data_IF_854656369069
#
_entry.id   IF_854656369069
#
_cell.length_a   1.000
_cell.length_b   1.000
_cell.length_c   1.000
_cell.angle_alpha   90.00
_cell.angle_beta   90.00
_cell.angle_gamma   90.00
#
_symmetry.space_group_name_H-M   'P 1'
#
loop_
_entity.id
_entity.type
_entity.pdbx_description
1 polymer ?
#
# COMPACT_ATOMS: atom_id res chain seq x y z
N UNK A 1 -20.42 -21.89 14.84
CA UNK A 1 -19.25 -20.54 14.46
C UNK A 1 -18.49 -21.23 14.35
N UNK A 2 -17.21 -20.72 13.40
CA UNK A 2 -15.96 -21.02 13.30
C UNK A 2 -15.21 -19.59 13.79
N UNK A 3 -13.84 -20.17 14.99
CA UNK A 3 -13.44 -19.50 15.58
C UNK A 3 -12.28 -18.30 13.96
N UNK A 4 -12.92 -17.16 13.59
CA UNK A 4 -12.07 -16.71 13.05
C UNK A 4 -10.78 -15.98 13.24
N UNK A 5 -9.50 -16.54 12.61
CA UNK A 5 -8.41 -16.52 13.64
C UNK A 5 -7.56 -15.09 13.08
N UNK A 6 -8.07 -14.07 12.46
CA UNK A 6 -7.75 -12.43 12.24
C UNK A 6 -9.05 -11.87 12.55
N UNK A 7 -9.21 -10.45 13.42
CA UNK A 7 -9.97 -9.71 13.53
C UNK A 7 -9.41 -8.38 12.46
N UNK A 8 -10.31 -7.31 12.00
CA UNK A 8 -9.74 -6.15 11.47
C UNK A 8 -10.39 -4.82 12.11
N UNK A 9 -9.37 -4.17 12.58
CA UNK A 9 -10.32 -3.21 13.35
C UNK A 9 -9.00 -1.59 12.31
N UNK A 10 -9.75 -1.14 12.20
CA UNK A 10 -9.76 0.62 11.89
C UNK A 10 -8.03 -0.25 10.86
N UNK A 11 -8.78 -0.74 9.96
CA UNK A 11 -7.71 -0.84 9.08
C UNK A 11 -6.41 -2.06 9.57
N UNK A 12 -6.17 -2.22 10.95
CA UNK A 12 -5.15 -3.27 11.69
C UNK A 12 -5.41 -4.48 11.34
N UNK A 13 -5.43 -5.77 11.31
CA UNK A 13 -5.37 -7.13 11.24
C UNK A 13 -4.73 -7.44 12.27
N UNK A 14 -5.82 -8.28 13.64
CA UNK A 14 -5.02 -8.30 14.87
C UNK A 14 -5.38 -10.28 15.01
N UNK A 15 -4.29 -10.77 15.04
CA UNK A 15 -4.52 -11.92 15.58
C UNK A 15 -4.78 -12.75 17.52
N UNK A 16 -5.81 -13.08 17.52
CA UNK A 16 -6.39 -13.50 19.22
C UNK A 16 -4.60 -13.05 19.98
N UNK A 17 -3.55 -13.65 20.01
CA UNK A 17 -2.86 -13.56 20.18
C UNK A 17 -1.65 -12.29 20.34
N UNK A 18 -2.45 -11.22 19.78
CA UNK A 18 -1.79 -9.95 19.35
C UNK A 18 -0.55 -9.82 18.77
N UNK A 19 0.33 -10.85 18.25
CA UNK A 19 1.12 -10.92 17.41
C UNK A 19 1.80 -10.39 16.34
N UNK A 20 0.81 -9.69 15.55
CA UNK A 20 0.53 -8.76 14.30
C UNK A 20 1.45 -9.43 13.66
N UNK A 21 1.53 -10.84 13.41
CA UNK A 21 1.97 -11.69 12.09
C UNK A 21 1.27 -11.30 10.72
N UNK A 22 0.04 -11.21 11.11
CA UNK A 22 -1.15 -10.96 9.89
C UNK A 22 -0.68 -9.54 9.45
N UNK A 23 -0.37 -8.59 10.50
CA UNK A 23 -0.19 -7.31 9.92
C UNK A 23 1.07 -6.86 9.21
N UNK A 24 1.86 -7.38 10.00
CA UNK A 24 3.86 -7.37 9.48
C UNK A 24 3.39 -8.12 7.84
N UNK A 25 3.17 -9.09 7.71
CA UNK A 25 3.05 -9.73 6.17
C UNK A 25 2.09 -9.34 4.73
N UNK A 26 1.37 -7.73 6.05
CA UNK A 26 0.32 -7.11 5.21
C UNK A 26 1.09 -5.98 4.43
N UNK A 27 1.67 -5.64 5.31
CA UNK A 27 2.67 -4.34 5.81
C UNK A 27 4.01 -4.64 4.55
N UNK A 28 4.31 -5.63 4.76
CA UNK A 28 5.79 -6.92 3.64
C UNK A 28 5.07 -6.29 1.81
N UNK A 29 3.54 -7.17 1.89
CA UNK A 29 3.15 -7.00 0.55
C UNK A 29 2.71 -5.90 0.63
N UNK A 30 2.02 -4.69 1.29
CA UNK A 30 1.97 -3.08 0.84
C UNK A 30 3.36 -2.67 0.43
N UNK A 31 4.07 -2.86 0.55
CA UNK A 31 5.79 -2.19 0.39
C UNK A 31 6.40 -3.09 -1.17
N UNK A 32 5.95 -4.39 -1.04
CA UNK A 32 5.99 -4.56 -2.91
C UNK A 32 5.16 -4.12 -3.89
N UNK A 33 3.43 -4.15 -3.67
CA UNK A 33 2.75 -3.56 -3.97
C UNK A 33 3.09 -1.92 -4.55
N UNK A 34 3.39 -1.09 -3.79
CA UNK A 34 3.96 0.15 -3.52
C UNK A 34 4.94 0.64 -4.34
N UNK A 35 6.24 -0.46 -4.52
CA UNK A 35 7.16 -0.45 -5.54
C UNK A 35 6.95 -0.94 -6.91
N UNK A 36 5.91 -1.83 -7.21
CA UNK A 36 5.53 -1.97 -8.77
C UNK A 36 4.51 -0.29 -8.91
N UNK A 37 3.76 0.00 -8.26
CA UNK A 37 3.33 1.24 -8.03
C UNK A 37 3.89 2.85 -8.24
N UNK A 38 5.39 3.00 -8.17
CA UNK A 38 5.89 3.86 -8.53
C UNK A 38 6.88 3.57 -9.61
N UNK A 39 7.16 2.14 -9.40
CA UNK A 39 7.88 1.46 -11.41
C UNK A 39 6.93 2.15 -12.34
N UNK A 40 5.42 1.95 -12.19
CA UNK A 40 4.47 2.02 -13.26
C UNK A 40 4.43 4.03 -13.48
N UNK A 41 4.37 4.71 -12.09
CA UNK A 41 4.51 5.71 -12.37
C UNK A 41 5.92 6.20 -13.27
N UNK A 42 7.17 5.93 -12.91
CA UNK A 42 8.43 6.48 -13.48
C UNK A 42 7.93 5.92 -15.08
N UNK A 43 7.21 5.03 -15.60
CA UNK A 43 6.94 4.67 -16.34
C UNK A 43 6.10 5.64 -17.48
N UNK A 44 4.90 6.43 -17.00
CA UNK A 44 3.90 7.59 -17.30
C UNK A 44 4.63 8.46 -17.19
N UNK A 45 5.73 9.00 -16.21
CA UNK A 45 6.42 10.22 -16.27
C UNK A 45 7.83 10.35 -17.42
N UNK A 46 8.11 9.72 -18.01
CA UNK A 46 9.20 9.28 -18.97
C UNK A 46 8.39 8.68 -20.92
N UNK A 47 6.65 9.27 -20.75
CA UNK A 47 5.84 9.39 -21.98
C UNK A 47 6.34 10.58 -22.76
N UNK A 48 6.00 10.90 -24.06
CA UNK A 48 5.99 11.47 -25.09
C UNK A 48 5.99 13.30 -24.30
N UNK A 49 4.86 13.34 -23.57
CA UNK A 49 4.58 14.68 -22.72
C UNK A 49 5.01 14.98 -21.29
N UNK A 50 5.38 13.71 -20.92
CA UNK A 50 6.13 13.83 -19.47
C UNK A 50 5.01 14.17 -18.53
N UNK A 51 5.50 14.28 -17.00
CA UNK A 51 4.57 14.43 -16.13
C UNK A 51 4.90 15.78 -15.13
N UNK A 52 4.43 16.86 -15.19
CA UNK A 52 4.51 17.94 -14.11
C UNK A 52 4.80 17.28 -12.81
N UNK A 53 5.64 18.44 -12.22
CA UNK A 53 6.27 18.17 -10.44
C UNK A 53 4.86 18.23 -10.25
N UNK A 54 3.79 18.95 -10.06
CA UNK A 54 2.71 18.70 -9.38
C UNK A 54 1.85 17.38 -9.68
N UNK A 55 2.05 17.27 -10.90
CA UNK A 55 1.01 15.77 -11.48
C UNK A 55 1.89 14.53 -10.81
N UNK A 56 3.12 14.18 -10.31
CA UNK A 56 4.11 13.28 -10.17
C UNK A 56 3.34 13.17 -8.62
N UNK A 57 3.62 14.58 -8.01
CA UNK A 57 3.19 14.76 -6.31
C UNK A 57 1.81 14.17 -6.11
N UNK A 58 0.77 14.45 -6.97
CA UNK A 58 -0.71 14.22 -6.53
C UNK A 58 -0.72 12.54 -7.24
N UNK A 59 -0.14 12.03 -8.01
CA UNK A 59 0.12 10.52 -8.31
C UNK A 59 0.86 9.92 -7.16
N UNK A 60 1.62 10.07 -6.39
CA UNK A 60 2.55 9.95 -5.67
C UNK A 60 1.84 9.49 -4.24
N UNK A 61 0.38 10.82 -3.87
CA UNK A 61 -0.34 11.09 -2.40
C UNK A 61 -1.28 10.42 -2.88
N UNK A 62 -2.00 10.03 -3.82
CA UNK A 62 -3.14 9.16 -4.49
C UNK A 62 -3.17 8.10 -4.74
N UNK A 63 -1.69 7.54 -4.35
CA UNK A 63 -1.67 6.03 -4.76
C UNK A 63 -0.56 5.01 -4.02
N UNK A 64 0.84 5.66 -3.83
CA UNK A 64 1.25 5.04 -2.92
C UNK A 64 1.23 5.85 -1.64
N UNK A 65 0.78 6.51 -1.60
CA UNK A 65 0.68 7.10 0.26
C UNK A 65 -0.31 6.33 0.92
N UNK A 66 -1.59 5.74 0.22
CA UNK A 66 -2.89 5.35 0.95
C UNK A 66 -2.24 3.68 0.96
N UNK A 67 -1.15 2.73 0.04
CA UNK A 67 -0.80 1.48 -0.05
C UNK A 67 -0.31 1.59 1.20
N UNK A 68 0.96 2.59 1.53
CA UNK A 68 1.93 2.51 3.32
C UNK A 68 1.05 2.63 3.95
N UNK A 69 0.72 3.60 4.25
CA UNK A 69 -0.96 3.65 5.51
C UNK A 69 -1.49 2.71 5.79
N UNK A 70 -2.92 1.68 4.47
CA UNK A 70 -3.73 1.05 4.75
C UNK A 70 -3.39 -0.35 4.39
N UNK A 71 -2.37 0.08 3.71
CA UNK A 71 -2.18 -1.73 2.51
C UNK A 71 -1.75 -2.72 3.77
#
# INVERSE_FOLDING_TARGET
>A
IQPRQSWRYLGFRLDPRLTFRAHVARAFRALTDAATTVNAMLMLGNSNRGLSPLQRRTLYISCVQPLLTYG
#
